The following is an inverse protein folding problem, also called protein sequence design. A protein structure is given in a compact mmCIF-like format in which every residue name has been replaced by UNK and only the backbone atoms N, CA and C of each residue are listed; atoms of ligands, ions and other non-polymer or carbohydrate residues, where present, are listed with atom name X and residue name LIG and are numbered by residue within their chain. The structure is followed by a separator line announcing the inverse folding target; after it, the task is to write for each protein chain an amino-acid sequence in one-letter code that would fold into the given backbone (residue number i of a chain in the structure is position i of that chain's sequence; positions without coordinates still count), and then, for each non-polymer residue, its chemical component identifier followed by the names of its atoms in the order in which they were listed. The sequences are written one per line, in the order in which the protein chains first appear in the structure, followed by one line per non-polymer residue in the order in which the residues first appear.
data_IF_528063991417
#
_entry.id   IF_528063991417
#
_cell.length_a   1.000
_cell.length_b   1.000
_cell.length_c   1.000
_cell.angle_alpha   90.00
_cell.angle_beta   90.00
_cell.angle_gamma   90.00
#
_symmetry.space_group_name_H-M   'P 1'
#
loop_
_entity.id
_entity.type
_entity.pdbx_description
1 polymer ?
#
# COMPACT_ATOMS: atom_id res chain seq x y z
N UNK A 1 -40.91 17.95 11.83
CA UNK A 1 -39.77 17.91 12.50
C UNK A 1 -39.08 16.55 12.22
N UNK A 2 -40.08 15.83 12.00
CA UNK A 2 -39.84 14.02 11.66
C UNK A 2 -38.92 13.82 10.54
N UNK A 3 -38.97 14.63 9.28
CA UNK A 3 -38.14 14.26 8.21
C UNK A 3 -36.89 14.40 8.18
N UNK A 4 -36.46 15.31 8.85
CA UNK A 4 -34.97 15.77 9.35
C UNK A 4 -34.23 14.39 10.45
N UNK A 5 -35.29 13.98 11.05
CA UNK A 5 -34.77 13.11 11.95
C UNK A 5 -34.51 11.80 11.56
N UNK A 6 -35.46 11.00 10.80
CA UNK A 6 -35.36 10.14 9.74
C UNK A 6 -34.27 10.45 8.83
N UNK A 7 -33.54 11.16 7.99
CA UNK A 7 -32.49 11.66 7.52
C UNK A 7 -31.41 11.45 8.26
N UNK A 8 -31.29 12.02 9.47
CA UNK A 8 -30.26 12.05 10.27
C UNK A 8 -29.79 10.75 10.70
N UNK A 9 -30.94 9.60 10.68
CA UNK A 9 -30.67 8.35 11.84
C UNK A 9 -30.26 7.20 10.52
N UNK A 10 -30.73 7.69 8.96
CA UNK A 10 -30.64 6.82 7.94
C UNK A 10 -28.86 7.48 7.43
N UNK A 11 -28.63 8.54 7.31
CA UNK A 11 -26.70 9.08 7.25
C UNK A 11 -26.06 8.32 8.44
N UNK A 12 -26.71 8.34 9.51
CA UNK A 12 -25.67 7.99 10.99
C UNK A 12 -25.43 6.03 10.17
N UNK A 13 -26.61 5.94 10.32
CA UNK A 13 -26.28 4.26 9.85
C UNK A 13 -25.66 3.87 8.74
N UNK A 14 -25.63 4.88 7.80
CA UNK A 14 -25.02 4.40 6.56
C UNK A 14 -23.50 5.14 6.97
N UNK A 15 -23.22 5.82 7.39
CA UNK A 15 -21.47 6.40 7.90
C UNK A 15 -21.11 4.93 8.95
N UNK A 16 -21.98 4.39 9.70
CA UNK A 16 -21.40 3.46 10.67
C UNK A 16 -21.36 2.11 9.98
N UNK A 17 -22.45 1.32 9.28
CA UNK A 17 -21.85 0.75 8.26
C UNK A 17 -20.57 1.22 7.07
N UNK A 18 -20.37 2.22 6.50
CA UNK A 18 -19.56 2.79 5.35
C UNK A 18 -17.67 2.49 6.74
N UNK A 19 -17.90 2.76 8.08
CA UNK A 19 -16.98 2.60 9.02
C UNK A 19 -16.58 1.08 9.15
N UNK A 20 -17.54 0.25 9.32
CA UNK A 20 -17.56 -1.23 9.60
C UNK A 20 -16.84 -1.56 8.19
N UNK A 21 -16.81 -1.62 7.17
CA UNK A 21 -16.25 -1.70 6.00
C UNK A 21 -14.51 -1.50 5.50
N UNK A 22 -14.48 0.02 6.03
CA UNK A 22 -13.03 0.05 6.58
C UNK A 22 -12.44 -0.32 7.69
N UNK A 23 -12.71 -0.49 8.70
CA UNK A 23 -12.18 -1.41 9.59
C UNK A 23 -11.68 -2.85 9.27
N UNK A 24 -12.89 -3.62 8.37
CA UNK A 24 -12.66 -5.05 7.75
C UNK A 24 -11.61 -4.91 6.80
N UNK A 25 -11.53 -4.06 6.01
CA UNK A 25 -10.70 -3.79 4.95
C UNK A 25 -9.10 -3.87 5.21
N UNK A 26 -9.22 -2.96 6.67
CA UNK A 26 -7.51 -2.74 6.98
C UNK A 26 -7.56 -3.85 7.72
N UNK A 27 -8.01 -4.27 8.65
CA UNK A 27 -7.65 -5.70 9.25
C UNK A 27 -7.10 -6.55 8.24
N UNK A 28 -7.85 -6.56 6.90
CA UNK A 28 -7.06 -7.99 5.64
C UNK A 28 -5.84 -7.63 5.79
N UNK A 29 -5.69 -6.17 5.06
CA UNK A 29 -4.47 -5.44 4.31
C UNK A 29 -3.34 -5.69 5.31
N UNK A 30 -3.40 -5.53 6.84
CA UNK A 30 -3.00 -6.22 8.18
C UNK A 30 -2.66 -7.45 8.25
N UNK A 31 -3.11 -8.39 7.89
CA UNK A 31 -3.41 -9.59 8.12
C UNK A 31 -2.43 -10.27 7.20
N UNK A 32 -2.50 -9.39 5.94
CA UNK A 32 -1.77 -9.69 5.21
C UNK A 32 -0.45 -9.42 4.91
N UNK A 33 -0.01 -7.94 5.49
CA UNK A 33 1.22 -7.78 5.32
C UNK A 33 2.21 -8.10 6.53
N UNK A 34 1.46 -8.78 8.04
CA UNK A 34 1.74 -9.60 8.64
C UNK A 34 2.70 -10.74 8.42
N UNK A 35 1.93 -11.32 7.27
CA UNK A 35 2.86 -12.58 6.71
C UNK A 35 4.01 -12.28 6.44
N UNK A 36 4.83 -11.15 6.07
CA UNK A 36 6.23 -10.74 5.59
C UNK A 36 7.40 -11.12 7.12
N UNK A 37 6.52 -11.39 8.58
CA UNK A 37 7.38 -10.99 9.45
C UNK A 37 7.81 -12.16 10.01
N UNK A 38 7.34 -13.50 9.09
CA UNK A 38 7.60 -15.08 9.22
C UNK A 38 8.06 -15.59 10.45
N UNK A 39 7.01 -15.04 11.12
CA UNK A 39 6.39 -15.96 12.49
C UNK A 39 6.46 -15.23 14.03
N UNK A 40 7.71 -14.16 13.25
CA UNK A 40 7.59 -13.21 14.76
C UNK A 40 5.81 -13.15 15.33
N UNK A 41 5.72 -13.10 16.49
CA UNK A 41 4.40 -12.55 17.23
C UNK A 41 4.45 -11.40 17.36
N UNK A 42 3.67 -10.61 17.08
CA UNK A 42 3.27 -9.17 16.90
C UNK A 42 1.70 -8.90 17.51
N UNK A 43 1.55 -8.33 18.12
CA UNK A 43 0.61 -8.34 19.11
C UNK A 43 -0.46 -7.11 19.05
N UNK A 44 0.36 -6.03 18.50
CA UNK A 44 0.01 -4.13 18.61
C UNK A 44 0.41 -3.81 16.68
N UNK A 45 -0.36 -2.84 16.68
CA UNK A 45 -0.11 -2.40 15.51
C UNK A 45 1.59 -1.45 15.27
N UNK A 46 1.57 -1.11 16.25
CA UNK A 46 3.02 -0.54 16.94
C UNK A 46 4.05 -1.06 16.50
N UNK A 47 4.41 -2.37 17.27
CA UNK A 47 5.12 -3.37 16.85
C UNK A 47 4.97 -4.63 15.16
N UNK A 48 4.23 -3.78 14.62
CA UNK A 48 4.13 -4.31 13.20
C UNK A 48 4.78 -3.45 12.02
N UNK A 49 3.85 -2.17 12.47
CA UNK A 49 5.14 -1.20 11.79
C UNK A 49 6.11 -1.12 12.01
N UNK A 50 7.01 -0.95 13.33
CA UNK A 50 9.00 -1.25 13.32
C UNK A 50 9.04 -2.46 12.54
N UNK A 51 8.30 -3.49 12.53
CA UNK A 51 8.95 -5.06 12.31
C UNK A 51 9.03 -4.93 10.49
N UNK A 52 7.59 -3.96 9.70
CA UNK A 52 7.72 -3.74 8.21
C UNK A 52 8.37 -2.91 8.12
N UNK A 53 8.61 -1.70 8.72
CA UNK A 53 10.03 -0.86 8.33
C UNK A 53 11.26 -1.58 8.70
N UNK A 54 11.51 -2.18 9.17
CA UNK A 54 13.26 -3.05 9.50
C UNK A 54 13.46 -4.27 8.56
N UNK A 55 11.94 -4.77 7.52
CA UNK A 55 12.39 -5.26 6.63
C UNK A 55 13.60 -5.05 5.56
N UNK A 56 14.19 -6.23 5.05
CA UNK A 56 14.70 -5.95 3.85
C UNK A 56 14.19 -5.85 3.01
N UNK A 57 13.71 -4.27 1.81
CA UNK A 57 13.29 -4.33 1.02
C UNK A 57 13.70 -5.47 -0.45
N UNK A 58 12.95 -5.96 -1.46
CA UNK A 58 13.31 -6.23 -2.66
C UNK A 58 13.68 -4.77 -3.51
N UNK A 59 15.09 -4.90 -4.00
CA UNK A 59 15.60 -3.51 -4.92
C UNK A 59 15.24 -4.67 -6.35
N UNK A 60 14.32 -3.76 -7.31
CA UNK A 60 13.65 -3.84 -8.52
C UNK A 60 13.69 -2.64 -9.21
N UNK A 61 14.53 -3.01 -10.55
CA UNK A 61 14.74 -1.77 -11.39
C UNK A 61 13.79 -1.55 -11.96
N UNK A 62 13.04 0.19 -12.00
CA UNK A 62 12.22 0.37 -12.67
C UNK A 62 12.04 0.34 -13.70
N UNK A 63 12.82 0.31 -14.72
CA UNK A 63 13.06 0.00 -16.42
C UNK A 63 12.56 -1.37 -16.77
N UNK A 64 12.79 -2.22 -15.59
CA UNK A 64 12.13 -3.91 -15.57
C UNK A 64 10.45 -3.75 -15.40
N UNK A 65 9.94 -3.02 -15.36
CA UNK A 65 8.34 -2.89 -14.77
C UNK A 65 7.43 -1.96 -15.64
N UNK A 66 6.29 -2.50 -16.21
CA UNK A 66 5.29 -1.66 -16.54
C UNK A 66 4.41 -1.18 -15.17
N UNK A 67 4.20 -0.26 -15.28
CA UNK A 67 3.60 0.58 -14.04
C UNK A 67 2.21 0.99 -14.54
N UNK A 68 1.32 0.74 -13.86
CA UNK A 68 -0.12 1.51 -14.22
C UNK A 68 -0.56 1.87 -13.10
N UNK A 69 -1.10 3.24 -13.61
CA UNK A 69 -1.96 4.19 -12.43
C UNK A 69 -3.49 3.91 -12.66
N UNK A 70 -4.13 2.86 -12.44
CA UNK A 70 -5.68 2.76 -12.33
C UNK A 70 -6.65 3.31 -12.38
N UNK A 71 -6.25 4.39 -11.76
CA UNK A 71 -7.61 5.03 -11.09
C UNK A 71 -7.38 6.73 -11.04
N UNK A 72 -6.11 7.05 -11.33
CA UNK A 72 -5.69 8.42 -11.35
C UNK A 72 -4.78 8.95 -12.82
N UNK A 73 -4.91 10.05 -13.29
CA UNK A 73 -4.06 10.82 -13.68
C UNK A 73 -3.01 11.16 -13.58
N UNK A 74 -1.53 10.86 -13.28
CA UNK A 74 -0.34 11.43 -12.54
C UNK A 74 0.43 12.22 -13.66
N UNK A 75 0.79 13.73 -13.65
CA UNK A 75 1.79 14.30 -14.30
C UNK A 75 2.77 13.30 -14.50
N UNK A 76 3.92 13.32 -15.37
CA UNK A 76 5.35 12.34 -15.92
C UNK A 76 5.86 12.92 -15.12
N UNK A 77 6.47 14.05 -14.35
CA UNK A 77 7.40 14.36 -13.11
C UNK A 77 7.25 13.70 -12.03
N UNK A 78 5.64 13.08 -11.11
CA UNK A 78 5.31 13.30 -10.17
C UNK A 78 5.34 11.70 -10.35
N UNK A 79 5.16 10.44 -11.59
CA UNK A 79 4.47 8.99 -11.71
C UNK A 79 5.33 8.26 -10.50
N UNK A 80 6.50 8.40 -10.36
CA UNK A 80 7.08 7.58 -9.44
C UNK A 80 7.33 8.03 -8.51
N UNK A 81 7.12 9.40 -7.92
CA UNK A 81 6.98 9.77 -6.68
C UNK A 81 6.01 9.74 -5.95
N UNK A 82 4.58 9.71 -6.98
CA UNK A 82 3.12 9.02 -6.48
C UNK A 82 3.04 7.18 -6.02
N UNK A 83 4.08 6.40 -6.15
CA UNK A 83 3.94 5.58 -5.77
C UNK A 83 4.91 5.07 -4.31
N UNK A 84 5.53 6.04 -3.48
CA UNK A 84 6.09 5.92 -2.44
C UNK A 84 5.11 5.85 -1.11
N UNK A 85 5.04 5.21 -0.64
CA UNK A 85 3.86 4.56 0.35
C UNK A 85 2.58 4.14 0.00
N UNK A 86 2.73 3.60 -0.66
CA UNK A 86 1.15 2.94 -1.82
C UNK A 86 1.32 1.41 -1.42
N UNK A 87 0.06 1.03 -1.37
CA UNK A 87 -0.01 -0.10 -1.73
C UNK A 87 0.03 -0.44 -3.21
N UNK A 88 0.50 -1.83 -3.93
CA UNK A 88 0.89 -2.03 -5.55
C UNK A 88 0.62 -3.24 -5.48
N UNK A 89 -0.50 -3.67 -6.65
CA UNK A 89 -0.67 -4.98 -7.14
C UNK A 89 0.29 -5.65 -7.80
N UNK A 90 1.25 -6.46 -8.06
CA UNK A 90 2.04 -7.28 -8.07
C UNK A 90 2.01 -8.14 -9.00
N UNK A 91 2.04 -8.15 -10.48
CA UNK A 91 1.58 -8.48 -11.24
C UNK A 91 2.59 -9.32 -12.43
N UNK A 92 2.38 -10.62 -12.94
CA UNK A 92 3.05 -10.94 -14.28
C UNK A 92 2.78 -10.96 -15.21
N UNK A 93 3.26 -10.27 -16.46
CA UNK A 93 2.25 -10.73 -17.97
C UNK A 93 2.46 -11.77 -18.48
N UNK A 94 0.98 -12.16 -19.12
CA UNK A 94 0.54 -13.66 -19.62
C UNK A 94 0.72 -13.62 -21.18
N UNK A 95 1.89 -14.40 -21.59
CA UNK A 95 1.75 -14.83 -23.55
C UNK A 95 0.52 -15.04 -23.64
N UNK A 96 0.13 -16.21 -22.67
CA UNK A 96 -1.26 -16.98 -22.87
C UNK A 96 -2.51 -16.20 -22.97
N UNK A 97 -2.36 -15.25 -21.93
CA UNK A 97 -3.68 -14.20 -21.75
C UNK A 97 -3.22 -13.06 -22.28
N UNK A 98 -3.01 -12.67 -23.81
CA UNK A 98 -2.75 -11.60 -23.78
C UNK A 98 -3.85 -10.27 -23.25
N UNK A 99 -4.75 -10.02 -22.58
CA UNK A 99 -5.76 -9.25 -22.15
C UNK A 99 -6.13 -9.21 -20.53
N UNK A 100 -5.22 -10.73 -20.08
CA UNK A 100 -5.88 -10.50 -18.41
C UNK A 100 -4.04 -11.10 -17.85
N UNK A 101 -3.60 -9.90 -17.40
CA UNK A 101 -2.24 -10.42 -16.57
C UNK A 101 -2.59 -10.69 -15.03
N UNK A 102 -1.60 -11.90 -15.07
CA UNK A 102 -1.85 -12.61 -13.26
C UNK A 102 -1.56 -11.50 -12.06
N UNK A 103 -2.69 -11.85 -11.20
CA UNK A 103 -2.04 -10.68 -10.09
C UNK A 103 -1.47 -11.85 -8.91
N UNK A 104 -0.43 -11.58 -8.56
CA UNK A 104 -0.15 -12.73 -7.57
C UNK A 104 0.38 -12.19 -6.41
N UNK A 105 -0.03 -10.95 -5.95
CA UNK A 105 -0.23 -10.22 -4.43
C UNK A 105 0.05 -9.11 -4.08
N UNK A 106 0.18 -8.50 -3.51
CA UNK A 106 0.09 -6.80 -3.01
C UNK A 106 1.79 -6.65 -2.39
N UNK A 107 2.02 -5.31 -3.10
CA UNK A 107 3.70 -4.81 -2.19
C UNK A 107 3.22 -3.72 -1.19
N UNK A 108 4.24 -3.24 -0.48
CA UNK A 108 4.50 -1.87 -0.05
C UNK A 108 5.56 -1.13 -0.78
N UNK A 109 5.26 -0.18 -0.92
CA UNK A 109 6.91 0.33 -2.34
C UNK A 109 7.47 1.66 -0.81
N UNK A 110 8.24 1.04 -0.16
CA UNK A 110 8.85 1.22 0.73
C UNK A 110 9.64 2.79 0.76
N UNK A 111 9.62 3.09 -0.85
CA UNK A 111 10.92 3.69 -1.07
C UNK A 111 11.19 4.18 -2.51
N UNK A 112 11.66 4.94 -2.91
CA UNK A 112 12.12 5.22 -4.67
C UNK A 112 13.39 5.75 -4.59
N UNK A 113 14.44 5.15 -5.68
CA UNK A 113 15.53 6.08 -5.94
C UNK A 113 15.69 6.22 -7.14
N UNK A 114 15.42 7.25 -7.49
CA UNK A 114 14.94 7.71 -8.94
C UNK A 114 16.61 8.20 -9.53
N UNK A 115 17.40 8.25 -9.21
CA UNK A 115 18.98 8.44 -9.64
C UNK A 115 19.20 7.37 -10.03
N UNK A 116 19.24 6.10 -8.95
CA UNK A 116 19.58 4.89 -9.62
C UNK A 116 18.61 4.08 -10.79
N UNK A 117 17.08 4.81 -10.97
CA UNK A 117 16.09 4.13 -10.90
C UNK A 117 15.63 2.69 -10.23
N UNK A 118 15.28 2.62 -8.64
CA UNK A 118 15.33 1.32 -8.47
C UNK A 118 14.16 1.94 -7.62
N UNK A 119 12.90 1.21 -7.14
CA UNK A 119 12.06 0.54 -6.22
C UNK A 119 12.39 -0.20 -5.28
N UNK A 120 11.67 0.13 -4.11
CA UNK A 120 11.75 -0.86 -3.03
C UNK A 120 10.87 -1.40 -2.63
N UNK A 121 10.41 -2.46 -2.38
CA UNK A 121 9.14 -3.07 -2.26
C UNK A 121 9.18 -4.25 -0.98
N UNK A 122 8.53 -3.94 -0.60
CA UNK A 122 8.38 -5.24 0.45
C UNK A 122 6.67 -5.97 0.35
N UNK A 123 6.92 -7.19 0.63
CA UNK A 123 5.70 -8.14 0.03
C UNK A 123 5.95 -9.27 1.01
N UNK A 124 4.42 -9.86 1.08
CA UNK A 124 4.22 -11.72 1.45
C UNK A 124 4.60 -12.93 0.61
N UNK A 125 4.63 -12.17 -0.94
CA UNK A 125 5.18 -12.91 -2.04
C UNK A 125 6.31 -13.90 -1.99
N UNK A 126 6.25 -15.17 -2.37
CA UNK A 126 7.29 -15.68 -2.55
C UNK A 126 8.48 -15.14 -2.72
N UNK A 127 9.73 -15.61 -3.07
CA UNK A 127 11.19 -14.77 -3.74
C UNK A 127 11.00 -15.12 -5.30
N UNK A 128 10.85 -16.22 -5.85
CA UNK A 128 10.50 -17.01 -6.66
C UNK A 128 9.44 -16.60 -7.28
N UNK A 129 8.71 -16.27 -7.00
CA UNK A 129 7.40 -15.75 -7.67
C UNK A 129 7.58 -14.02 -8.23
N UNK A 130 8.09 -13.10 -7.12
CA UNK A 130 8.52 -11.42 -6.91
C UNK A 130 9.47 -11.63 -7.80
N UNK A 131 10.58 -12.50 -8.59
CA UNK A 131 11.77 -12.47 -9.61
C UNK A 131 11.09 -12.54 -10.95
N UNK A 132 9.76 -12.86 -11.09
CA UNK A 132 8.71 -13.07 -12.36
C UNK A 132 7.97 -12.06 -12.68
N UNK A 133 7.94 -10.73 -11.52
CA UNK A 133 6.99 -10.24 -11.46
C UNK A 133 7.61 -8.32 -12.45
N UNK A 134 6.47 -8.40 -13.11
CA UNK A 134 7.34 -7.15 -14.20
C UNK A 134 5.99 -6.41 -14.66
N UNK A 135 4.91 -6.67 -13.47
CA UNK A 135 4.02 -5.31 -13.63
C UNK A 135 3.32 -4.71 -12.21
N UNK A 136 3.26 -3.83 -12.03
CA UNK A 136 3.10 -2.85 -10.74
C UNK A 136 1.70 -2.15 -11.00
N UNK A 137 0.71 -2.03 -10.40
CA UNK A 137 -0.70 -1.40 -10.40
C UNK A 137 -0.68 -0.70 -9.11
N UNK A 138 -0.99 0.82 -9.63
CA UNK A 138 -1.41 1.83 -8.47
C UNK A 138 -2.75 2.00 -8.54
N UNK A 139 -3.29 1.21 -7.28
CA UNK A 139 -4.83 1.40 -6.96
C UNK A 139 -5.02 3.05 -6.17
N UNK A 140 -6.41 2.71 -5.82
CA UNK A 140 -6.74 3.71 -4.46
C UNK A 140 -6.65 3.07 -3.13
N UNK A 141 -5.77 2.02 -2.76
CA UNK A 141 -5.68 1.23 -1.45
C UNK A 141 -4.87 1.79 -1.12
N UNK A 142 -4.99 2.94 -0.09
CA UNK A 142 -4.18 3.23 1.08
C UNK A 142 -3.79 2.51 1.88
N UNK A 143 -2.80 2.66 2.70
CA UNK A 143 -2.00 2.01 3.93
C UNK A 143 -2.81 2.40 4.96
N UNK A 144 -3.32 1.31 6.15
CA UNK A 144 -3.70 1.94 7.05
C UNK A 144 -3.47 2.62 7.94
N UNK A 145 -4.57 3.87 8.58
CA UNK A 145 -3.58 5.10 9.25
C UNK A 145 -3.07 4.00 10.34
N UNK A 146 -3.35 3.05 11.34
CA UNK A 146 -2.90 2.01 12.44
C UNK A 146 -1.73 1.80 11.96
N UNK A 147 -1.01 1.71 10.75
CA UNK A 147 0.68 1.44 10.57
C UNK A 147 1.25 2.76 10.53
N UNK A 148 0.63 3.62 10.12
CA UNK A 148 1.26 5.28 9.90
C UNK A 148 1.56 5.77 11.52
N UNK A 149 0.36 6.02 11.84
CA UNK A 149 0.14 6.87 13.10
C UNK A 149 0.32 5.83 14.23
N UNK A 150 1.38 5.75 14.94
CA UNK A 150 2.19 5.18 15.83
C UNK A 150 2.88 5.68 16.63
N UNK A 151 2.25 5.79 18.28
CA UNK A 151 2.56 5.97 19.34
C UNK A 151 4.65 5.68 19.28
N UNK A 152 5.39 6.93 19.79
CA UNK A 152 6.75 6.81 19.72
C UNK A 152 7.54 6.42 18.52
N UNK A 153 6.77 5.88 17.88
CA UNK A 153 7.51 5.32 16.85
C UNK A 153 7.09 6.00 15.11
N UNK A 154 7.93 6.76 14.74
CA UNK A 154 7.62 7.18 13.21
C UNK A 154 7.64 6.32 12.06
N UNK A 155 6.57 6.26 11.59
CA UNK A 155 6.44 5.73 10.53
C UNK A 155 7.68 6.59 9.31
N UNK A 156 7.69 4.98 8.34
CA UNK A 156 8.96 6.27 7.09
C UNK A 156 8.13 7.06 6.09
N UNK A 157 7.17 6.81 6.30
CA UNK A 157 6.55 7.52 5.13
C UNK A 157 5.25 8.73 6.18
N UNK A 158 5.65 8.88 6.99
CA UNK A 158 5.12 10.50 7.47
C UNK A 158 6.43 11.10 8.08
N UNK A 159 6.10 12.38 7.29
CA UNK A 159 7.28 14.02 7.25
C UNK A 159 6.40 14.73 8.62
N UNK A 160 6.58 14.36 9.60
CA UNK A 160 6.21 15.30 10.95
C UNK A 160 6.58 16.95 10.95
N UNK A 161 7.99 17.22 9.93
CA UNK A 161 8.70 18.58 9.96
C UNK A 161 8.54 18.63 8.28
N UNK A 162 7.87 20.05 8.25
CA UNK A 162 8.08 20.49 7.04
C UNK A 162 8.99 21.58 6.93
N UNK A 163 9.94 20.97 6.38
CA UNK A 163 11.12 22.27 6.35
C UNK A 163 10.53 23.48 5.18
N UNK A 164 10.42 24.76 5.94
CA UNK A 164 9.76 25.79 4.62
C UNK A 164 10.62 25.98 3.38
N UNK A 165 10.30 26.02 2.59
CA UNK A 165 11.51 26.41 0.80
C UNK A 165 11.45 27.47 1.45
N UNK A 166 12.54 28.22 1.52
CA UNK A 166 13.32 29.67 1.21
C UNK A 166 12.96 29.86 -0.13
#
# INVERSE_FOLDING_TARGET
MEIQSAYRVSYKRSAAEKHDRRLMRDARIIAYFKQCIKGKEVDTNKELSYELASLVPYEVPISSLTISHLHCQIPSSELFYSLNASIVGLGISSDVFEDLPLCVGLGIVRGIDTERGILYVITPVAENVVEKVDLLWQGFIQLPTSLLEVKDYRSPYLSPYVLAST
#
